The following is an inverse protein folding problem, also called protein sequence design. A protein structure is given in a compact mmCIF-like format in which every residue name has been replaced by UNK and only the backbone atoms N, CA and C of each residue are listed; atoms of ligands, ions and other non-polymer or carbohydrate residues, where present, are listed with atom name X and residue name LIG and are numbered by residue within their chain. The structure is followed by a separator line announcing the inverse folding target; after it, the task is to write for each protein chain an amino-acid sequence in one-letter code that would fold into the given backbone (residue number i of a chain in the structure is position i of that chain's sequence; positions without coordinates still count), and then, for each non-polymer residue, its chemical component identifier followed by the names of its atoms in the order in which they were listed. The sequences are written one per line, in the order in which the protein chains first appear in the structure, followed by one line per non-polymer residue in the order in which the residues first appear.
data_IF_717765858324
#
_entry.id   IF_717765858324
#
_cell.length_a   1.000
_cell.length_b   1.000
_cell.length_c   1.000
_cell.angle_alpha   90.00
_cell.angle_beta   90.00
_cell.angle_gamma   90.00
#
_symmetry.space_group_name_H-M   'P 1'
#
loop_
_entity.id
_entity.type
_entity.pdbx_description
1 polymer ?
#
# COMPACT_ATOMS: atom_id res chain seq x y z
N UNK A 1 -0.11 23.41 -7.79
CA UNK A 1 -1.50 21.93 -8.49
C UNK A 1 -0.84 20.57 -7.80
N UNK A 2 0.52 20.45 -8.08
CA UNK A 2 1.43 19.37 -8.14
C UNK A 2 2.18 19.45 -6.60
N UNK A 3 2.47 19.99 -5.95
CA UNK A 3 2.35 20.69 -4.04
C UNK A 3 1.30 19.64 -3.26
N UNK A 4 -0.02 20.55 -3.65
CA UNK A 4 -0.95 20.00 -2.84
C UNK A 4 -1.53 17.96 -3.15
N UNK A 5 -1.32 17.74 -4.19
CA UNK A 5 -1.58 16.26 -4.46
C UNK A 5 0.01 15.87 -3.68
N UNK A 6 0.84 16.28 -3.94
CA UNK A 6 2.05 15.74 -3.01
C UNK A 6 2.15 15.70 -1.61
N UNK A 7 1.17 16.41 -1.30
CA UNK A 7 1.11 16.58 0.40
C UNK A 7 -0.04 15.83 0.64
N UNK A 8 -0.85 15.77 0.10
CA UNK A 8 -1.98 14.54 0.04
C UNK A 8 -1.49 13.28 0.15
N UNK A 9 -0.61 12.65 -0.98
CA UNK A 9 0.34 11.60 -1.02
C UNK A 9 1.05 11.31 0.18
N UNK A 10 2.07 12.31 0.61
CA UNK A 10 1.92 12.14 1.99
C UNK A 10 1.10 11.94 3.10
N UNK A 11 0.22 12.79 3.03
CA UNK A 11 -0.71 12.45 4.20
C UNK A 11 -1.21 10.83 4.33
N UNK A 12 -1.74 10.70 3.23
CA UNK A 12 -2.05 9.17 2.99
C UNK A 12 -1.48 8.11 3.30
N UNK A 13 -0.06 8.03 3.10
CA UNK A 13 1.47 7.48 3.55
C UNK A 13 1.51 7.31 4.74
N UNK A 14 1.20 8.62 5.83
CA UNK A 14 0.96 8.70 6.98
C UNK A 14 -0.05 8.03 7.68
N UNK A 15 -1.26 8.10 7.33
CA UNK A 15 -2.22 7.69 7.81
C UNK A 15 -2.03 5.91 7.58
N UNK A 16 -1.69 5.77 6.54
CA UNK A 16 -1.30 3.87 6.20
C UNK A 16 -0.59 3.41 7.12
N UNK A 17 0.96 4.01 7.30
CA UNK A 17 1.74 3.91 8.30
C UNK A 17 0.79 3.80 9.78
N UNK A 18 0.16 4.71 10.36
CA UNK A 18 -0.45 4.96 11.73
C UNK A 18 -1.43 3.37 11.75
N UNK A 19 -2.14 3.56 10.87
CA UNK A 19 -3.03 2.24 10.84
C UNK A 19 -2.49 1.11 11.25
N UNK A 20 -1.47 0.65 10.29
CA UNK A 20 -0.69 -0.49 10.25
C UNK A 20 0.12 -0.62 11.98
N UNK A 21 0.39 0.15 12.51
CA UNK A 21 0.75 0.37 13.94
C UNK A 21 -0.14 -0.09 14.69
N UNK A 22 -1.36 0.79 14.51
CA UNK A 22 -2.88 0.48 15.19
C UNK A 22 -3.07 -0.66 15.51
N UNK A 23 -3.11 -1.54 13.98
CA UNK A 23 -3.57 -3.01 14.21
C UNK A 23 -2.68 -3.92 14.46
N UNK A 24 -1.26 -3.71 15.04
CA UNK A 24 -0.26 -3.86 15.79
C UNK A 24 -0.42 -4.10 17.20
N UNK A 25 -1.65 -3.39 18.00
CA UNK A 25 -1.80 -3.25 19.14
C UNK A 25 -2.95 -4.15 19.26
N UNK A 26 -3.64 -4.53 20.84
CA UNK A 26 -4.41 -4.83 20.96
C UNK A 26 -5.58 -4.27 20.79
N UNK A 27 -6.95 -4.43 20.27
CA UNK A 27 -8.19 -3.77 19.37
C UNK A 27 -9.27 -4.98 19.72
N UNK A 28 -10.39 -4.07 19.55
CA UNK A 28 -11.61 -4.99 19.45
C UNK A 28 -11.61 -5.41 18.17
N UNK A 29 -12.69 -6.62 17.85
CA UNK A 29 -13.37 -6.76 16.54
C UNK A 29 -13.94 -5.80 15.54
N UNK A 30 -14.36 -4.78 16.47
CA UNK A 30 -15.15 -3.69 16.02
C UNK A 30 -13.62 -2.76 15.50
N UNK A 31 -13.21 -2.03 16.26
CA UNK A 31 -12.15 -1.28 16.12
C UNK A 31 -11.16 -2.09 14.60
N UNK A 32 -10.63 -2.98 14.75
CA UNK A 32 -9.80 -4.05 13.43
C UNK A 32 -10.74 -3.91 12.65
N UNK A 33 -12.17 -4.20 12.42
CA UNK A 33 -12.79 -4.22 11.14
C UNK A 33 -13.08 -2.48 11.00
N UNK A 34 -13.25 -1.62 11.69
CA UNK A 34 -13.23 -0.16 11.49
C UNK A 34 -11.96 0.41 10.46
N UNK A 35 -10.66 -0.08 11.33
CA UNK A 35 -9.29 0.11 10.71
C UNK A 35 -9.01 -0.13 9.36
N UNK A 36 -9.20 -2.03 9.60
CA UNK A 36 -9.22 -1.86 8.05
C UNK A 36 -9.94 -1.88 6.88
N UNK A 37 -11.33 -1.43 7.13
CA UNK A 37 -12.07 -0.76 5.85
C UNK A 37 -11.23 0.74 5.70
N UNK A 38 -11.00 1.45 6.55
CA UNK A 38 -10.09 2.74 6.73
C UNK A 38 -9.10 2.56 5.82
N UNK A 39 -8.15 1.64 6.44
CA UNK A 39 -7.18 1.12 5.77
C UNK A 39 -7.08 0.94 3.78
N UNK A 40 -8.12 -0.07 3.84
CA UNK A 40 -8.39 0.29 2.19
C UNK A 40 -9.16 1.35 1.54
N UNK A 41 -9.54 2.06 1.98
CA UNK A 41 -10.00 3.63 1.48
C UNK A 41 -8.97 4.80 1.19
N UNK A 42 -8.47 4.45 2.04
CA UNK A 42 -6.96 5.32 2.04
C UNK A 42 -5.94 4.98 0.90
N UNK A 43 -6.02 3.18 1.05
CA UNK A 43 -4.87 2.77 -0.05
C UNK A 43 -5.49 3.23 -1.26
N UNK A 44 -6.79 2.69 -1.70
CA UNK A 44 -7.69 3.02 -2.88
C UNK A 44 -7.29 4.55 -3.30
N UNK A 45 -7.84 6.12 -2.31
CA UNK A 45 -7.74 7.32 -2.39
C UNK A 45 -5.95 7.52 -3.05
N UNK A 46 -4.91 6.84 -2.26
CA UNK A 46 -3.94 6.84 -2.69
C UNK A 46 -3.20 6.48 -4.14
N UNK A 47 -3.68 5.22 -4.62
CA UNK A 47 -3.93 4.77 -5.68
C UNK A 47 -4.45 5.70 -6.83
N UNK A 48 -5.61 5.59 -6.94
CA UNK A 48 -5.96 6.86 -7.64
C UNK A 48 -5.32 8.27 -7.72
N UNK A 49 -4.57 8.75 -6.39
CA UNK A 49 -3.69 10.04 -6.68
C UNK A 49 -2.76 10.00 -7.36
N UNK A 50 -1.60 9.03 -7.01
CA UNK A 50 -0.58 8.27 -7.78
C UNK A 50 -0.75 8.36 -9.17
N UNK A 51 -2.08 7.92 -9.93
CA UNK A 51 -2.14 7.77 -11.11
C UNK A 51 -2.94 9.15 -11.83
N UNK A 52 -3.16 10.16 -11.10
CA UNK A 52 -3.30 11.43 -11.72
C UNK A 52 -2.18 12.06 -11.19
N UNK A 53 -1.07 12.23 -10.24
CA UNK A 53 0.20 12.64 -10.64
C UNK A 53 1.24 12.45 -10.81
N UNK A 54 1.56 11.12 -11.27
CA UNK A 54 2.24 10.42 -11.77
C UNK A 54 2.02 9.21 -12.63
N UNK A 55 1.23 9.92 -14.22
CA UNK A 55 1.13 8.97 -15.44
C UNK A 55 2.11 7.58 -15.70
N UNK A 56 2.91 7.95 -15.30
CA UNK A 56 4.22 6.60 -15.00
C UNK A 56 4.24 6.01 -13.73
N UNK A 57 3.51 5.18 -14.24
CA UNK A 57 3.87 3.75 -13.46
C UNK A 57 5.05 3.34 -13.40
N UNK A 58 6.41 3.21 -12.51
CA UNK A 58 7.32 2.20 -13.06
C UNK A 58 6.68 1.10 -12.99
N UNK A 59 7.75 -0.07 -13.46
CA UNK A 59 6.92 -1.25 -13.61
C UNK A 59 7.10 -1.88 -11.89
N UNK A 60 5.99 -1.95 -11.15
CA UNK A 60 6.05 -3.16 -9.81
C UNK A 60 7.06 -4.16 -10.57
N UNK A 61 7.93 -4.19 -9.44
CA UNK A 61 9.23 -5.47 -9.60
C UNK A 61 8.36 -6.33 -8.77
N UNK A 62 7.61 -6.77 -9.33
CA UNK A 62 7.25 -8.06 -9.12
C UNK A 62 8.39 -9.04 -9.43
N UNK A 63 9.01 -9.64 -8.63
CA UNK A 63 10.01 -10.12 -7.94
C UNK A 63 9.54 -11.87 -9.17
N UNK A 64 10.25 -12.11 -9.72
CA UNK A 64 9.82 -13.53 -10.63
C UNK A 64 9.69 -14.35 -9.55
N UNK A 65 8.61 -14.96 -9.07
CA UNK A 65 8.32 -16.34 -8.05
C UNK A 65 9.60 -17.05 -9.08
N UNK A 66 10.22 -17.44 -7.69
CA UNK A 66 11.15 -18.43 -7.50
C UNK A 66 11.07 -19.54 -8.13
N UNK A 67 12.30 -19.39 -10.04
CA UNK A 67 12.24 -21.16 -10.52
C UNK A 67 12.64 -21.93 -9.87
N UNK A 68 11.80 -23.19 -9.66
CA UNK A 68 12.68 -24.17 -9.01
C UNK A 68 13.66 -24.56 -10.23
N UNK A 69 14.60 -24.34 -9.56
CA UNK A 69 16.30 -25.10 -9.91
C UNK A 69 16.01 -26.42 -9.53
N UNK A 70 15.69 -27.33 -10.46
CA UNK A 70 15.41 -28.82 -10.74
C UNK A 70 16.87 -29.32 -11.14
N UNK A 71 17.35 -29.81 -10.83
CA UNK A 71 17.95 -31.06 -10.62
C UNK A 71 19.08 -31.46 -12.11
N UNK A 72 20.16 -31.03 -11.85
CA UNK A 72 21.34 -31.96 -12.67
C UNK A 72 21.11 -33.24 -12.20
N UNK A 73 21.32 -34.14 -13.50
CA UNK A 73 21.51 -35.36 -13.88
C UNK A 73 20.93 -35.96 -14.82
N UNK A 74 21.66 -36.70 -16.02
CA UNK A 74 22.82 -37.36 -16.08
C UNK A 74 23.09 -37.48 -17.51
#
# INVERSE_FOLDING_TARGET
MIDQNLARLRAHRNNIHRYRRLLATELTDLERSYIERRLKEEQATMASLSEETFPFTPPSTQLPAAAPQEGRHV
#
